data_IF_729006269099
#
_entry.id   IF_729006269099
#
_cell.length_a   1.000
_cell.length_b   1.000
_cell.length_c   1.000
_cell.angle_alpha   90.00
_cell.angle_beta   90.00
_cell.angle_gamma   90.00
#
_symmetry.space_group_name_H-M   'P 1'
#
loop_
_entity.id
_entity.type
_entity.pdbx_description
1 polymer ?
#
# COMPACT_ATOMS: atom_id res chain seq x y z
N UNK A 1 10.86 -14.73 -5.99
CA UNK A 1 10.84 -14.04 -7.17
C UNK A 1 10.50 -12.29 -6.60
N UNK A 2 11.06 -11.86 -7.01
CA UNK A 2 10.26 -10.21 -6.66
C UNK A 2 10.33 -9.90 -7.81
N UNK A 3 9.02 -9.36 -8.38
CA UNK A 3 8.78 -8.71 -9.64
C UNK A 3 7.29 -7.80 -9.65
N UNK A 4 7.15 -7.14 -10.60
CA UNK A 4 5.96 -5.85 -10.29
C UNK A 4 6.21 -4.89 -11.41
N UNK A 5 5.85 -3.57 -10.98
CA UNK A 5 6.03 -2.64 -11.54
C UNK A 5 7.23 -1.82 -11.13
N UNK A 6 6.94 -1.65 -9.71
CA UNK A 6 8.45 -1.14 -9.46
C UNK A 6 9.94 -1.50 -9.46
N UNK A 7 9.78 -2.80 -9.78
CA UNK A 7 10.81 -3.65 -10.12
C UNK A 7 11.76 -3.17 -11.37
N UNK A 8 10.30 -3.54 -12.17
CA UNK A 8 10.88 -2.89 -13.76
C UNK A 8 10.79 -2.02 -13.88
N UNK A 9 10.30 -1.11 -13.62
CA UNK A 9 11.11 0.66 -13.16
C UNK A 9 12.48 0.85 -12.85
N UNK A 10 12.18 0.45 -10.99
CA UNK A 10 14.03 0.18 -10.99
C UNK A 10 14.92 -0.12 -11.57
N UNK A 11 14.83 -1.47 -12.54
CA UNK A 11 15.69 -1.54 -13.13
C UNK A 11 15.96 -1.12 -14.85
N UNK A 12 14.83 0.14 -15.07
CA UNK A 12 14.84 0.72 -16.05
C UNK A 12 15.64 1.80 -15.85
N UNK A 13 15.63 2.23 -14.12
CA UNK A 13 16.42 3.43 -13.60
C UNK A 13 17.73 3.14 -13.79
N UNK A 14 18.17 2.28 -12.92
CA UNK A 14 19.52 1.39 -12.97
C UNK A 14 19.67 1.29 -14.28
N UNK A 15 19.42 1.22 -15.38
CA UNK A 15 20.13 1.33 -16.37
C UNK A 15 20.75 2.68 -17.38
N UNK A 16 19.72 3.53 -16.73
CA UNK A 16 19.82 4.93 -17.10
C UNK A 16 20.88 5.29 -16.34
N UNK A 17 21.30 5.16 -15.36
CA UNK A 17 22.37 5.70 -14.40
C UNK A 17 23.94 4.89 -14.22
N UNK A 18 24.11 3.34 -15.31
CA UNK A 18 24.77 3.04 -15.36
C UNK A 18 24.92 2.22 -14.14
N UNK A 19 24.08 1.67 -13.65
CA UNK A 19 24.16 0.89 -11.86
C UNK A 19 23.94 -0.79 -12.06
N UNK A 20 23.74 -1.41 -11.22
CA UNK A 20 23.44 -2.53 -11.07
C UNK A 20 22.74 -2.64 -10.03
N UNK A 21 21.71 -3.30 -10.03
CA UNK A 21 20.56 -3.00 -8.73
C UNK A 21 20.44 -4.33 -8.33
N UNK A 22 20.61 -4.75 -7.20
CA UNK A 22 20.05 -5.43 -6.02
C UNK A 22 18.96 -5.72 -5.44
N UNK A 23 17.79 -5.97 -5.28
CA UNK A 23 16.24 -5.90 -4.55
C UNK A 23 16.28 -6.95 -3.22
N UNK A 24 15.33 -6.37 -2.16
CA UNK A 24 15.66 -7.47 -1.19
C UNK A 24 14.34 -6.86 -0.41
N UNK A 25 13.21 -7.40 -0.39
CA UNK A 25 11.87 -7.38 0.12
C UNK A 25 12.54 -7.71 1.56
N UNK A 26 11.20 -6.79 2.41
CA UNK A 26 11.13 -6.33 3.40
C UNK A 26 9.94 -5.89 4.26
N UNK A 27 9.64 -6.30 5.33
CA UNK A 27 8.44 -5.74 6.00
C UNK A 27 8.09 -4.20 5.52
N UNK A 28 7.03 -3.26 5.41
CA UNK A 28 6.80 -2.12 5.17
C UNK A 28 7.07 -1.20 6.02
N UNK A 29 7.00 -1.28 7.28
CA UNK A 29 7.47 -0.78 8.31
C UNK A 29 8.79 -0.64 8.45
N UNK A 30 9.64 -1.41 8.22
CA UNK A 30 10.88 -1.36 8.25
C UNK A 30 11.65 -1.20 7.08
N UNK A 31 10.99 -0.56 6.11
CA UNK A 31 12.01 0.05 5.14
C UNK A 31 12.62 1.55 5.17
N UNK A 32 12.05 2.75 6.12
CA UNK A 32 12.57 4.05 6.11
C UNK A 32 13.40 3.70 7.09
N UNK A 33 13.49 3.34 8.46
CA UNK A 33 14.25 2.63 9.03
C UNK A 33 16.02 2.13 8.51
N UNK A 34 15.58 1.18 7.70
CA UNK A 34 16.28 0.52 6.93
C UNK A 34 17.74 1.21 6.10
N UNK A 35 16.99 2.75 5.46
CA UNK A 35 17.42 3.53 4.66
C UNK A 35 18.07 4.13 5.39
N UNK A 36 17.51 4.71 6.89
CA UNK A 36 18.16 5.44 7.36
C UNK A 36 19.50 5.08 8.22
N UNK A 37 19.80 3.63 8.24
CA UNK A 37 20.70 3.09 8.70
C UNK A 37 21.66 2.22 7.65
N UNK A 38 21.38 2.82 6.85
CA UNK A 38 22.29 2.50 5.33
C UNK A 38 22.76 1.17 4.88
N UNK A 39 21.39 0.02 5.41
CA UNK A 39 21.50 -1.01 4.82
C UNK A 39 20.55 -1.22 2.68
N UNK A 40 19.81 0.15 2.71
CA UNK A 40 19.78 0.07 1.39
C UNK A 40 20.07 1.52 1.10
N UNK A 41 20.30 1.52 -0.23
CA UNK A 41 20.35 2.92 -0.70
C UNK A 41 19.16 3.68 -1.00
N UNK A 42 18.28 2.74 -1.19
CA UNK A 42 16.89 3.28 -2.36
C UNK A 42 15.50 2.22 -1.65
N UNK A 43 14.59 2.83 -1.38
CA UNK A 43 13.26 2.40 -1.40
C UNK A 43 12.51 2.88 -2.22
N UNK A 44 11.64 1.41 -2.88
CA UNK A 44 10.70 1.52 -3.96
C UNK A 44 9.41 0.43 -3.58
N UNK A 45 8.75 0.85 -3.00
CA UNK A 45 7.58 0.15 -2.60
C UNK A 45 6.12 0.55 -2.53
N UNK A 46 5.84 1.46 -3.49
CA UNK A 46 4.41 1.78 -3.65
C UNK A 46 4.55 2.76 -2.25
N UNK A 47 5.55 3.63 -1.94
CA UNK A 47 5.25 4.62 -0.81
C UNK A 47 4.79 5.77 -1.31
N UNK A 48 3.83 6.16 -0.61
CA UNK A 48 3.42 7.43 0.06
C UNK A 48 4.32 8.55 -0.24
N UNK A 49 4.78 9.80 -1.49
CA UNK A 49 5.24 10.75 -0.29
C UNK A 49 4.26 11.67 0.35
N UNK A 50 4.70 11.76 1.62
CA UNK A 50 4.18 12.69 2.54
C UNK A 50 4.90 13.62 3.39
N UNK A 51 4.37 14.63 4.12
CA UNK A 51 4.86 15.45 4.92
C UNK A 51 5.94 14.52 5.78
N UNK A 52 5.45 13.75 6.90
CA UNK A 52 6.15 13.40 7.45
C UNK A 52 6.96 12.60 7.51
N UNK A 53 6.88 11.95 6.12
CA UNK A 53 8.03 10.95 5.57
C UNK A 53 8.78 11.94 5.06
N UNK A 54 8.23 13.21 4.40
CA UNK A 54 9.90 14.20 4.06
C UNK A 54 10.80 14.78 5.12
N UNK A 55 10.25 14.21 6.02
CA UNK A 55 11.19 14.99 7.46
C UNK A 55 12.65 14.14 7.92
N UNK A 56 12.15 12.99 7.18
CA UNK A 56 13.18 11.54 7.55
C UNK A 56 13.99 11.43 6.55
N UNK A 57 13.45 10.90 5.02
CA UNK A 57 14.19 10.61 4.18
C UNK A 57 13.73 11.78 2.94
N UNK A 58 14.41 11.94 1.83
CA UNK A 58 14.44 12.52 0.36
C UNK A 58 13.11 11.74 -0.17
N UNK A 59 12.84 12.03 -1.07
CA UNK A 59 11.84 11.59 -2.57
C UNK A 59 12.74 11.81 -3.42
N UNK A 60 12.02 11.16 -4.55
CA UNK A 60 12.30 11.62 -5.74
C UNK A 60 10.53 12.21 -5.97
N UNK A 61 10.84 12.97 -7.37
CA UNK A 61 9.28 13.14 -7.63
C UNK A 61 8.40 12.34 -8.16
N UNK A 62 7.14 12.32 -7.90
CA UNK A 62 6.19 10.82 -8.17
C UNK A 62 6.31 10.20 -9.38
N UNK A 63 6.70 9.35 -9.62
CA UNK A 63 6.38 8.15 -10.46
C UNK A 63 5.09 7.62 -10.83
N UNK A 64 3.73 7.74 -9.87
CA UNK A 64 2.71 7.25 -9.90
C UNK A 64 1.68 7.96 -9.05
N UNK A 65 0.57 8.25 -9.49
CA UNK A 65 -0.70 8.71 -8.93
C UNK A 65 -0.96 8.13 -8.05
N UNK A 66 -1.97 8.02 -6.90
CA UNK A 66 -2.22 7.67 -5.82
C UNK A 66 -3.51 7.66 -5.12
N UNK A 67 -4.16 7.15 -5.03
CA UNK A 67 -5.53 6.80 -4.26
C UNK A 67 -5.47 5.14 -3.86
N UNK A 68 -6.34 5.19 -2.44
CA UNK A 68 -6.97 3.75 -1.27
C UNK A 68 -8.31 3.47 -1.63
N UNK A 69 -8.39 2.25 -1.91
CA UNK A 69 -9.38 1.71 -2.38
C UNK A 69 -9.50 0.40 -1.34
N UNK A 70 -11.36 0.31 -0.76
CA UNK A 70 -11.36 -0.88 0.32
C UNK A 70 -12.07 -1.61 -1.14
N UNK A 71 -11.95 -3.02 -0.98
CA UNK A 71 -12.54 -4.16 -1.40
C UNK A 71 -12.36 -5.14 -0.07
N UNK A 72 -13.78 -6.08 -0.46
CA UNK A 72 -13.88 -7.26 -0.03
C UNK A 72 -14.89 -8.28 -0.66
N UNK A 73 -15.48 -9.23 -0.34
CA UNK A 73 -16.29 -10.23 -0.94
C UNK A 73 -17.02 -9.73 -1.50
N UNK A 74 -17.36 -9.89 -3.21
CA UNK A 74 -17.98 -9.92 -3.66
C UNK A 74 -19.51 -9.95 -3.61
N UNK A 75 -20.65 -9.07 -3.75
CA UNK A 75 -22.31 -8.60 -3.58
C UNK A 75 -22.35 -8.65 -1.69
N UNK A 76 -21.09 -8.56 -1.07
CA UNK A 76 -21.57 -8.48 0.53
C UNK A 76 -21.60 -6.81 1.06
N UNK A 77 -21.04 -5.92 0.16
CA UNK A 77 -20.75 -4.61 0.53
C UNK A 77 -20.45 -3.96 -0.34
N UNK A 78 -21.24 -2.71 -0.59
CA UNK A 78 -21.25 -2.05 -1.39
C UNK A 78 -21.10 0.21 -1.05
N UNK A 79 -20.92 -0.01 0.24
CA UNK A 79 -19.79 1.18 0.91
C UNK A 79 -19.57 1.10 2.00
N UNK A 80 -18.54 1.91 2.26
CA UNK A 80 -17.94 2.09 3.48
C UNK A 80 -18.23 1.87 4.92
N UNK A 81 -19.75 2.85 4.34
CA UNK A 81 -20.14 2.62 6.06
C UNK A 81 -21.12 1.43 6.46
N UNK A 82 -20.98 0.22 5.78
CA UNK A 82 -21.29 -1.46 5.64
C UNK A 82 -20.18 -1.83 6.35
N UNK A 83 -18.98 -0.83 6.72
CA UNK A 83 -17.54 -1.91 6.78
C UNK A 83 -18.00 -1.72 9.07
N UNK A 84 -18.70 -0.77 9.36
CA UNK A 84 -18.66 -0.67 10.33
C UNK A 84 -18.39 -1.39 11.52
N UNK A 85 -17.98 -1.46 12.47
CA UNK A 85 -18.08 -2.69 13.07
C UNK A 85 -17.12 -4.04 13.25
N UNK A 86 -16.33 -3.91 11.54
CA UNK A 86 -16.07 -4.73 10.38
C UNK A 86 -14.64 -5.35 10.64
N UNK A 87 -14.07 -5.90 10.35
CA UNK A 87 -12.54 -6.33 10.55
C UNK A 87 -12.00 -6.12 9.30
N UNK A 88 -11.40 -4.62 9.19
CA UNK A 88 -10.08 -4.48 7.42
C UNK A 88 -8.99 -4.67 8.03
N UNK A 89 -8.17 -5.00 6.60
CA UNK A 89 -6.70 -5.68 6.95
C UNK A 89 -6.22 -4.09 6.19
N UNK A 90 -5.13 -3.84 6.55
CA UNK A 90 -4.06 -2.90 6.51
C UNK A 90 -2.81 -3.60 6.05
N UNK A 91 -1.54 -3.16 5.10
CA UNK A 91 -0.29 -2.79 5.79
C UNK A 91 0.33 -2.51 6.85
N UNK A 92 0.75 -3.06 8.05
CA UNK A 92 0.90 -2.48 8.78
C UNK A 92 2.17 -1.14 8.97
N UNK A 93 1.97 0.23 9.25
CA UNK A 93 3.14 1.28 8.95
C UNK A 93 2.53 1.61 8.21
N UNK A 94 1.72 2.14 7.53
CA UNK A 94 0.85 2.48 6.28
C UNK A 94 0.24 4.19 6.54
N UNK A 95 0.33 4.67 5.28
CA UNK A 95 -1.10 5.90 5.43
C UNK A 95 -1.96 5.08 5.43
N UNK A 96 -2.35 4.37 4.85
CA UNK A 96 -3.68 3.44 5.08
C UNK A 96 -4.21 3.33 6.15
N UNK A 97 -3.76 2.44 7.22
CA UNK A 97 -3.56 2.48 8.31
C UNK A 97 -4.63 3.53 9.48
N UNK A 98 -3.23 4.49 9.32
CA UNK A 98 -3.92 5.65 9.80
C UNK A 98 -4.84 5.99 9.24
N UNK A 99 -5.34 6.52 8.09
CA UNK A 99 -6.41 6.73 7.72
C UNK A 99 -7.86 6.58 8.23
N UNK A 100 -7.61 4.63 8.33
CA UNK A 100 -8.88 4.19 9.07
C UNK A 100 -9.07 4.42 10.30
N UNK A 101 -7.74 4.50 11.40
CA UNK A 101 -7.82 4.84 12.32
C UNK A 101 -8.43 6.21 12.79
N UNK A 102 -7.94 7.63 12.13
CA UNK A 102 -8.45 9.06 11.76
C UNK A 102 -10.09 9.23 11.83
N UNK A 103 -10.13 8.85 10.55
CA UNK A 103 -11.62 9.08 9.49
C UNK A 103 -12.58 8.01 9.85
N UNK A 104 -12.25 6.79 10.30
CA UNK A 104 -13.29 5.60 10.54
C UNK A 104 -12.93 4.54 11.51
N UNK A 105 -12.85 5.70 12.69
CA UNK A 105 -12.27 4.57 13.75
C UNK A 105 -13.83 3.43 14.25
N UNK A 106 -14.87 3.65 13.74
CA UNK A 106 -15.58 2.04 14.28
C UNK A 106 -15.35 0.71 13.33
N UNK A 107 -14.46 1.44 12.36
CA UNK A 107 -13.78 0.15 11.66
C UNK A 107 -12.69 -0.88 12.44
N UNK A 108 -12.79 -2.06 12.75
CA UNK A 108 -11.68 -2.70 13.42
C UNK A 108 -10.49 -2.86 12.54
N UNK A 109 -8.93 -2.09 12.50
CA UNK A 109 -8.52 -2.76 11.87
C UNK A 109 -7.61 -3.68 12.27
N UNK A 110 -7.19 -4.41 11.15
CA UNK A 110 -5.82 -5.62 11.67
C UNK A 110 -4.65 -5.25 10.55
N UNK A 111 -3.78 -5.16 11.04
CA UNK A 111 -2.40 -4.51 10.77
C UNK A 111 -1.92 -6.18 9.93
N UNK A 112 -1.33 -6.01 8.84
CA UNK A 112 -0.62 -7.47 8.08
C UNK A 112 1.15 -6.59 8.17
N UNK A 113 1.97 -7.64 7.84
CA UNK A 113 3.58 -7.10 7.35
C UNK A 113 3.39 -6.94 5.96
N UNK A 114 2.31 -8.06 5.27
CA UNK A 114 2.47 -7.98 3.65
C UNK A 114 0.89 -7.83 3.23
N UNK A 115 0.63 -7.52 2.66
CA UNK A 115 -0.50 -7.33 1.02
C UNK A 115 -1.15 -9.07 1.06
N UNK A 116 -0.43 -9.81 0.83
CA UNK A 116 -0.87 -11.16 0.76
C UNK A 116 -1.14 -11.94 1.91
N UNK A 117 -0.70 -11.62 3.22
CA UNK A 117 -1.36 -12.06 4.11
C UNK A 117 -2.73 -11.59 4.57
N UNK A 118 -2.98 -10.15 4.18
CA UNK A 118 -4.13 -9.53 4.00
C UNK A 118 -4.82 -10.39 3.14
N UNK A 119 -4.88 -9.95 1.78
CA UNK A 119 -5.60 -11.09 0.53
C UNK A 119 -5.77 -12.19 1.35
N UNK A 120 -4.91 -13.54 1.81
CA UNK A 120 -5.49 -14.60 2.51
C UNK A 120 -6.59 -14.81 3.52
N UNK A 121 -6.51 -13.90 4.61
CA UNK A 121 -7.45 -13.83 5.18
C UNK A 121 -8.35 -12.85 4.69
N UNK A 122 -8.97 -12.04 3.69
CA UNK A 122 -9.87 -11.53 3.07
C UNK A 122 -10.56 -13.50 2.46
N UNK A 123 -10.17 -13.71 1.62
CA UNK A 123 -10.28 -14.79 0.68
C UNK A 123 -10.52 -15.76 1.59
N UNK A 124 -9.97 -15.72 2.86
CA UNK A 124 -10.54 -16.99 4.10
C UNK A 124 -11.99 -16.41 4.53
N UNK A 125 -12.29 -15.84 4.19
CA UNK A 125 -13.47 -14.77 5.34
C UNK A 125 -13.06 -14.50 6.79
N UNK A 126 -12.04 -14.79 6.94
CA UNK A 126 -11.54 -14.21 8.71
C UNK A 126 -11.52 -12.69 8.53
N UNK A 127 -11.53 -11.52 7.81
CA UNK A 127 -11.74 -10.62 7.96
C UNK A 127 -12.75 -9.76 6.78
N UNK A 128 -13.21 -9.04 6.74
CA UNK A 128 -14.45 -8.31 6.22
C UNK A 128 -13.85 -7.53 4.79
N UNK A 129 -12.66 -7.26 4.91
CA UNK A 129 -12.35 -6.26 3.69
C UNK A 129 -10.51 -5.73 3.64
N UNK A 130 -10.35 -5.17 2.75
CA UNK A 130 -9.03 -4.89 3.10
C UNK A 130 -9.05 -3.63 2.47
N UNK A 131 -8.44 -2.64 3.09
CA UNK A 131 -7.63 -1.01 2.12
C UNK A 131 -6.06 -0.70 1.93
N UNK A 132 -6.31 -0.81 0.73
CA UNK A 132 -4.73 -0.22 0.10
C UNK A 132 -4.64 0.48 -1.03
N UNK A 133 -3.50 0.05 -1.80
CA UNK A 133 -3.24 1.25 -3.08
C UNK A 133 -3.94 0.66 -3.71
N UNK A 134 -4.90 1.57 -4.60
CA UNK A 134 -5.96 1.24 -5.66
C UNK A 134 -4.85 0.29 -6.74
N UNK A 135 -3.32 0.54 -6.87
CA UNK A 135 -2.30 0.10 -7.92
C UNK A 135 -2.67 -1.90 -7.50
N UNK A 136 -2.45 -1.82 -6.43
CA UNK A 136 -2.49 -3.26 -6.07
C UNK A 136 -3.42 -3.69 -5.48
N UNK A 137 -4.77 -3.51 -4.96
CA UNK A 137 -5.58 -3.83 -4.44
C UNK A 137 -6.57 -4.13 -5.93
N UNK A 138 -6.54 -3.39 -6.85
CA UNK A 138 -7.10 -3.68 -8.00
C UNK A 138 -6.76 -5.00 -9.05
N UNK A 139 -5.23 -5.31 -9.19
CA UNK A 139 -4.92 -6.33 -9.64
C UNK A 139 -5.33 -7.73 -9.00
N UNK A 140 -6.02 -7.60 -7.88
CA UNK A 140 -6.48 -8.53 -7.24
C UNK A 140 -7.82 -9.18 -7.57
N UNK A 141 -8.68 -7.68 -8.55
CA UNK A 141 -9.90 -8.39 -8.79
C UNK A 141 -9.81 -8.88 -10.04
N UNK A 142 -8.77 -8.56 -10.70
CA UNK A 142 -8.71 -9.40 -12.09
C UNK A 142 -8.53 -10.78 -11.78
N UNK A 143 -8.08 -11.10 -10.78
CA UNK A 143 -8.15 -12.39 -10.87
C UNK A 143 -8.89 -12.98 -9.69
N UNK A 144 -9.37 -12.72 -8.96
CA UNK A 144 -10.04 -13.29 -7.99
C UNK A 144 -11.78 -12.40 -8.50
N UNK A 145 -12.58 -13.13 -8.92
CA UNK A 145 -14.25 -12.69 -9.65
C UNK A 145 -15.42 -12.75 -8.02
N UNK A 146 -14.54 -13.42 -6.97
CA UNK A 146 -15.27 -13.40 -5.51
C UNK A 146 -14.86 -11.79 -4.50
N UNK A 147 -14.16 -11.29 -5.23
CA UNK A 147 -13.52 -9.97 -4.58
C UNK A 147 -13.66 -9.09 -5.47
N UNK A 148 -14.18 -7.52 -4.78
CA UNK A 148 -15.14 -6.11 -5.53
C UNK A 148 -14.71 -5.00 -4.78
N UNK A 149 -14.40 -3.92 -5.19
CA UNK A 149 -14.47 -2.76 -5.02
C UNK A 149 -15.62 -2.25 -3.66
N UNK A 150 -15.26 -1.93 -2.91
CA UNK A 150 -16.57 -1.50 -1.59
C UNK A 150 -16.10 0.34 -1.75
N UNK A 151 -17.10 0.69 -2.26
CA UNK A 151 -17.41 2.23 -2.52
C UNK A 151 -15.98 3.11 -3.61
N UNK A 152 -16.58 4.19 -3.07
CA UNK A 152 -15.15 4.75 -4.47
C UNK A 152 -13.78 4.83 -3.52
N UNK A 153 -12.93 5.50 -4.87
CA UNK A 153 -11.13 5.75 -4.70
C UNK A 153 -11.45 6.76 -3.42
N UNK A 154 -10.34 6.57 -2.59
CA UNK A 154 -9.97 7.76 -1.47
C UNK A 154 -8.89 8.08 -1.96
N UNK A 155 -9.01 9.59 -2.34
CA UNK A 155 -8.03 10.58 -2.80
C UNK A 155 -7.34 11.36 -2.17
N UNK A 156 -7.58 11.68 -0.31
CA UNK A 156 -7.26 12.31 0.82
C UNK A 156 -5.64 12.74 0.75
N UNK A 157 -5.59 14.19 0.17
CA UNK A 157 -3.94 14.10 -0.12
C UNK A 157 -2.90 14.29 1.13
N UNK A 158 -4.05 14.32 2.46
CA UNK A 158 -3.34 14.54 4.01
C UNK A 158 -2.83 13.30 4.22
N UNK A 159 -3.56 11.80 3.84
CA UNK A 159 -2.46 10.59 4.09
C UNK A 159 -2.33 9.71 2.70
N UNK A 160 -2.56 10.00 1.53
CA UNK A 160 -2.26 9.49 0.75
C UNK A 160 -1.10 10.56 -0.46
N UNK A 161 -1.11 11.66 -0.25
CA UNK A 161 0.18 12.78 -0.65
C UNK A 161 -0.27 12.73 -1.77
N UNK A 162 1.10 13.33 -2.24
CA UNK A 162 1.32 13.94 -3.65
C UNK A 162 1.32 13.03 -5.07
N UNK A 163 1.45 11.29 -4.72
CA UNK A 163 1.83 10.48 -5.44
C UNK A 163 3.01 9.31 -4.56
N UNK A 164 3.10 8.13 -5.40
CA UNK A 164 4.42 7.21 -5.28
C UNK A 164 6.05 7.58 -5.42
N UNK A 165 6.45 7.65 -4.45
CA UNK A 165 8.17 8.07 -4.72
C UNK A 165 9.24 6.94 -4.57
N UNK A 166 10.49 7.16 -4.78
CA UNK A 166 11.38 6.56 -4.42
C UNK A 166 12.14 7.27 -2.78
N UNK A 167 12.31 6.48 -2.14
CA UNK A 167 13.18 7.17 -1.04
C UNK A 167 14.19 6.82 -1.29
N UNK A 168 15.37 8.05 -1.00
CA UNK A 168 16.75 8.10 -0.45
C UNK A 168 17.28 8.60 0.30
#
# INVERSE_FOLDING_TARGET
QIVGFDVDLAQALCKEIDATCTFSNQAFDSLIPSLKFRRVEAVMAGMDITPEREKQVLFTTPYYDNSALFVGQQGKYTSVDQLKGKKVGVQNGTTHQKFIMDKHPEITTVPYDSYQNAKLDLQNGRIDGVFGDTAVVTEWLKDNPKLAAVGDKVTDKDYFGTGLGIAV
#
